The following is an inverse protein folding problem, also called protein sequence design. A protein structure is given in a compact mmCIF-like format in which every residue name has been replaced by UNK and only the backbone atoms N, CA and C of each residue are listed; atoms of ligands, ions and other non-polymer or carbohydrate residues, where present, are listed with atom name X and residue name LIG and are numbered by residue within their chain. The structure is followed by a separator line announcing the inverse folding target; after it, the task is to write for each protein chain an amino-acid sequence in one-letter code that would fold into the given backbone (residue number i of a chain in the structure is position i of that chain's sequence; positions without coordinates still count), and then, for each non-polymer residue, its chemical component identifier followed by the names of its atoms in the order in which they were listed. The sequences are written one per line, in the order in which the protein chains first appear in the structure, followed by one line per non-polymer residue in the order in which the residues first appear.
data_IF_775732160240
#
_entry.id   IF_775732160240
#
_cell.length_a   1.000
_cell.length_b   1.000
_cell.length_c   1.000
_cell.angle_alpha   90.00
_cell.angle_beta   90.00
_cell.angle_gamma   90.00
#
_symmetry.space_group_name_H-M   'P 1'
#
loop_
_entity.id
_entity.type
_entity.pdbx_description
1 polymer ?
#
# COMPACT_ATOMS: atom_id res chain seq x y z
N UNK A 1 -12.56 -39.76 -25.05
CA UNK A 1 -11.36 -38.61 -25.55
C UNK A 1 -10.77 -38.43 -24.54
N UNK A 2 -9.68 -37.85 -24.01
CA UNK A 2 -8.71 -37.30 -22.65
C UNK A 2 -8.59 -35.62 -22.85
N UNK A 3 -9.26 -35.53 -21.98
CA UNK A 3 -9.65 -33.51 -21.95
C UNK A 3 -9.67 -33.26 -21.02
N UNK A 4 -8.96 -31.75 -21.00
CA UNK A 4 -8.65 -31.54 -19.34
C UNK A 4 -10.11 -30.15 -19.60
N UNK A 5 -10.74 -30.44 -18.80
CA UNK A 5 -11.88 -29.61 -18.48
C UNK A 5 -11.78 -28.49 -17.62
N UNK A 6 -10.85 -28.35 -16.61
CA UNK A 6 -10.83 -26.83 -16.32
C UNK A 6 -9.21 -26.39 -16.27
N UNK A 7 -9.39 -25.61 -17.28
CA UNK A 7 -7.90 -24.86 -17.65
C UNK A 7 -7.84 -23.35 -17.65
N UNK A 8 -6.71 -23.21 -16.48
CA UNK A 8 -7.16 -21.54 -16.03
C UNK A 8 -5.20 -21.47 -17.16
N UNK A 9 -5.70 -20.10 -17.95
CA UNK A 9 -4.55 -19.28 -18.46
C UNK A 9 -4.32 -17.74 -18.01
N UNK A 10 -3.31 -17.88 -17.58
CA UNK A 10 -2.88 -16.18 -16.91
C UNK A 10 -2.44 -15.38 -18.25
N UNK A 11 -3.20 -13.96 -18.57
CA UNK A 11 -3.23 -12.95 -18.94
C UNK A 11 -1.81 -12.72 -19.67
N UNK A 12 -1.62 -12.89 -21.21
CA UNK A 12 -0.15 -12.35 -21.97
C UNK A 12 0.44 -13.74 -21.42
N UNK A 13 0.56 -14.70 -20.99
CA UNK A 13 0.81 -16.11 -20.77
C UNK A 13 0.77 -17.12 -21.58
N UNK A 14 1.60 -18.51 -21.52
CA UNK A 14 1.48 -19.45 -22.61
C UNK A 14 -0.03 -20.44 -21.73
N UNK A 15 -1.38 -20.52 -22.42
CA UNK A 15 -1.95 -21.30 -22.13
C UNK A 15 -2.10 -22.65 -23.04
N UNK A 16 -2.19 -23.74 -22.82
CA UNK A 16 -2.58 -25.29 -22.77
C UNK A 16 -4.21 -26.01 -23.08
N UNK A 17 -4.47 -26.35 -24.27
CA UNK A 17 -5.67 -26.95 -24.11
C UNK A 17 -5.11 -28.33 -24.78
N UNK A 18 -5.58 -29.20 -24.05
CA UNK A 18 -5.21 -30.33 -23.87
C UNK A 18 -6.48 -31.82 -24.35
N UNK A 19 -6.51 -31.81 -25.60
CA UNK A 19 -7.07 -33.07 -26.23
C UNK A 19 -6.81 -34.09 -26.74
N UNK A 20 -7.33 -35.05 -26.38
CA UNK A 20 -6.40 -36.60 -27.25
C UNK A 20 -7.55 -37.72 -27.48
N UNK A 21 -7.50 -38.47 -28.66
CA UNK A 21 -8.67 -39.62 -29.15
C UNK A 21 -7.65 -40.71 -28.37
N UNK A 22 -8.61 -41.22 -27.54
CA UNK A 22 -7.97 -42.53 -26.88
C UNK A 22 -8.96 -43.91 -27.84
N UNK A 23 -9.72 -43.99 -28.61
CA UNK A 23 -10.07 -44.85 -29.25
C UNK A 23 -9.60 -45.46 -30.56
N UNK A 24 -10.11 -46.71 -30.96
CA UNK A 24 -8.91 -47.39 -32.00
C UNK A 24 -9.38 -47.09 -32.92
N UNK A 25 -11.46 -46.59 -33.27
CA UNK A 25 -11.79 -46.06 -34.80
C UNK A 25 -10.34 -44.79 -35.32
N UNK A 26 -10.08 -45.04 -36.99
CA UNK A 26 -9.53 -44.23 -36.99
C UNK A 26 -10.24 -42.90 -37.02
N UNK A 27 -9.58 -41.66 -37.07
CA UNK A 27 -10.11 -40.14 -37.12
C UNK A 27 -10.06 -39.60 -38.41
N UNK A 28 -11.27 -39.20 -39.10
CA UNK A 28 -11.30 -38.79 -40.65
C UNK A 28 -10.83 -37.22 -40.39
N UNK A 29 -11.22 -36.61 -39.39
CA UNK A 29 -10.98 -35.53 -38.91
C UNK A 29 -11.09 -35.12 -37.56
N UNK A 30 -10.43 -33.81 -37.05
CA UNK A 30 -10.92 -33.48 -35.73
C UNK A 30 -10.72 -31.70 -35.67
N UNK A 31 -11.30 -31.21 -34.59
CA UNK A 31 -11.28 -29.84 -35.00
C UNK A 31 -11.68 -29.15 -33.56
N UNK A 32 -10.94 -28.13 -32.79
CA UNK A 32 -11.41 -27.47 -32.25
C UNK A 32 -12.69 -26.10 -32.54
N UNK A 33 -13.25 -25.81 -31.70
CA UNK A 33 -14.30 -24.63 -32.00
C UNK A 33 -14.54 -24.16 -31.09
N UNK A 34 -14.81 -23.11 -30.97
CA UNK A 34 -15.40 -22.09 -29.73
C UNK A 34 -16.69 -21.80 -29.88
N UNK A 35 -17.73 -22.00 -28.29
CA UNK A 35 -18.94 -21.62 -28.80
C UNK A 35 -19.06 -20.46 -28.26
N UNK A 36 -20.16 -19.85 -29.38
CA UNK A 36 -20.76 -18.50 -29.16
C UNK A 36 -22.26 -18.58 -29.40
N UNK A 37 -23.09 -17.59 -28.72
CA UNK A 37 -24.60 -18.04 -28.28
C UNK A 37 -25.45 -18.51 -29.61
N UNK A 38 -24.88 -18.38 -30.98
CA UNK A 38 -25.45 -19.23 -32.31
C UNK A 38 -24.70 -20.34 -32.67
N UNK A 39 -23.41 -20.30 -32.64
CA UNK A 39 -22.95 -21.00 -33.97
C UNK A 39 -21.35 -21.80 -33.03
N UNK A 40 -20.83 -22.88 -34.04
CA UNK A 40 -19.72 -23.31 -33.62
C UNK A 40 -18.69 -22.37 -34.05
N UNK A 41 -17.36 -21.58 -34.05
CA UNK A 41 -16.46 -21.29 -34.92
C UNK A 41 -15.21 -22.12 -35.20
N UNK A 42 -14.58 -22.58 -36.12
CA UNK A 42 -13.05 -23.57 -36.13
C UNK A 42 -12.37 -22.47 -35.36
N UNK A 43 -11.89 -23.17 -34.76
CA UNK A 43 -10.16 -22.16 -34.33
C UNK A 43 -9.00 -22.73 -34.90
N UNK A 44 -8.72 -24.51 -34.41
CA UNK A 44 -8.10 -24.94 -35.19
C UNK A 44 -8.64 -26.61 -35.16
N UNK A 45 -7.70 -27.64 -36.27
CA UNK A 45 -7.80 -28.65 -36.64
C UNK A 45 -6.70 -29.28 -37.33
N UNK A 46 -7.78 -30.67 -37.82
CA UNK A 46 -6.68 -31.94 -38.53
C UNK A 46 -7.38 -32.44 -39.45
N UNK A 47 -7.36 -32.12 -40.56
CA UNK A 47 -7.80 -32.98 -41.36
C UNK A 47 -6.74 -33.58 -42.59
N UNK A 48 -6.12 -33.30 -43.62
CA UNK A 48 -5.02 -33.93 -44.65
C UNK A 48 -3.92 -32.94 -44.26
N UNK A 49 -4.20 -31.82 -43.34
CA UNK A 49 -3.12 -31.44 -42.64
C UNK A 49 -3.37 -30.39 -41.23
N UNK A 50 -2.61 -29.99 -40.53
CA UNK A 50 -3.44 -29.23 -39.37
C UNK A 50 -2.85 -28.10 -39.66
N UNK A 51 -3.97 -27.25 -39.15
CA UNK A 51 -4.31 -25.73 -40.14
C UNK A 51 -4.89 -25.15 -38.02
N UNK A 52 -4.69 -23.70 -38.39
CA UNK A 52 -4.99 -22.64 -37.60
C UNK A 52 -5.59 -21.59 -38.18
N UNK A 53 -6.73 -21.21 -37.80
CA UNK A 53 -7.89 -19.94 -38.27
C UNK A 53 -7.10 -18.99 -37.47
N UNK A 54 -6.49 -18.62 -36.43
CA UNK A 54 -6.02 -17.66 -35.67
C UNK A 54 -4.49 -17.94 -35.03
N UNK A 55 -3.35 -17.58 -35.76
CA UNK A 55 -1.86 -17.62 -35.51
C UNK A 55 -1.36 -17.21 -34.03
N UNK A 56 -2.78 -16.91 -33.44
CA UNK A 56 -2.25 -17.39 -31.75
C UNK A 56 -2.01 -18.94 -31.37
N UNK A 57 -2.95 -19.39 -31.93
CA UNK A 57 -2.74 -20.83 -31.94
C UNK A 57 -1.52 -21.74 -32.31
N UNK A 58 -1.23 -22.46 -31.70
CA UNK A 58 -0.15 -23.60 -31.72
C UNK A 58 -0.91 -24.61 -33.44
N UNK A 59 -0.32 -25.00 -34.01
CA UNK A 59 -0.85 -26.11 -35.13
C UNK A 59 -0.74 -27.47 -33.85
N UNK A 60 -1.97 -28.14 -34.31
CA UNK A 60 -2.35 -29.63 -33.80
C UNK A 60 -1.52 -30.33 -33.94
N UNK A 61 -0.55 -31.79 -33.55
CA UNK A 61 -0.16 -32.72 -33.71
C UNK A 61 -0.63 -33.70 -34.86
N UNK A 62 -1.31 -34.22 -34.73
CA UNK A 62 -2.36 -34.89 -35.50
C UNK A 62 -3.72 -35.04 -35.39
N UNK A 63 -4.31 -35.91 -36.37
CA UNK A 63 -5.82 -36.60 -36.25
C UNK A 63 -6.49 -36.48 -35.09
N UNK A 64 -5.23 -37.63 -34.47
CA UNK A 64 -5.47 -38.30 -32.85
C UNK A 64 -4.95 -37.11 -31.64
N UNK A 65 -3.96 -36.25 -32.08
CA UNK A 65 -3.97 -35.43 -30.84
C UNK A 65 -4.24 -34.14 -31.38
N UNK A 66 -5.30 -33.37 -30.86
CA UNK A 66 -5.55 -32.07 -30.88
C UNK A 66 -4.62 -31.25 -29.86
N UNK A 67 -4.32 -31.55 -28.95
CA UNK A 67 -3.45 -30.31 -27.97
C UNK A 67 -2.53 -29.22 -28.85
N UNK A 68 -3.66 -28.11 -28.30
CA UNK A 68 -2.90 -26.54 -29.22
C UNK A 68 -2.84 -25.76 -27.67
N UNK A 69 -1.18 -24.99 -28.40
CA UNK A 69 -0.99 -24.39 -27.27
C UNK A 69 -1.28 -21.98 -27.44
N UNK A 70 -2.01 -21.76 -27.05
CA UNK A 70 -2.20 -20.40 -26.74
C UNK A 70 -0.80 -19.57 -26.64
N UNK A 71 -0.11 -18.86 -27.28
CA UNK A 71 1.01 -18.53 -27.28
C UNK A 71 0.79 -17.08 -26.10
N UNK A 72 -0.05 -16.38 -26.41
CA UNK A 72 -0.51 -15.05 -25.53
C UNK A 72 -2.16 -15.13 -25.41
N UNK A 73 -2.33 -15.40 -23.94
CA UNK A 73 -3.32 -15.70 -23.72
C UNK A 73 -4.05 -13.90 -23.32
N UNK A 74 -5.39 -13.75 -23.75
CA UNK A 74 -6.22 -12.94 -23.82
C UNK A 74 -7.28 -12.72 -22.72
N UNK A 75 -8.21 -11.74 -22.55
CA UNK A 75 -9.76 -11.70 -21.86
C UNK A 75 -10.63 -12.32 -22.51
N UNK A 76 -10.67 -12.07 -24.16
CA UNK A 76 -11.58 -12.50 -25.03
C UNK A 76 -11.14 -13.99 -24.86
N UNK A 77 -10.49 -14.77 -24.63
CA UNK A 77 -9.95 -16.48 -24.81
C UNK A 77 -10.98 -17.02 -23.61
N UNK A 78 -11.36 -16.22 -22.70
CA UNK A 78 -12.13 -17.14 -21.81
C UNK A 78 -13.48 -17.65 -22.08
N UNK A 79 -13.37 -18.60 -22.79
CA UNK A 79 -14.92 -19.32 -23.15
C UNK A 79 -14.71 -20.55 -22.90
N UNK A 80 -15.94 -21.20 -23.26
CA UNK A 80 -16.03 -22.89 -23.92
C UNK A 80 -15.81 -22.98 -25.08
N UNK A 81 -14.40 -23.62 -25.01
CA UNK A 81 -13.67 -24.44 -26.08
C UNK A 81 -14.72 -25.94 -26.26
N UNK A 82 -14.51 -26.30 -27.73
CA UNK A 82 -15.33 -27.72 -28.05
C UNK A 82 -14.11 -28.66 -28.94
N UNK A 83 -13.95 -29.42 -28.39
CA UNK A 83 -12.93 -30.53 -29.01
C UNK A 83 -13.48 -32.00 -29.82
N UNK A 84 -13.58 -32.30 -31.10
CA UNK A 84 -14.34 -33.05 -31.76
C UNK A 84 -13.77 -33.60 -32.39
N UNK A 85 -13.96 -34.88 -32.48
CA UNK A 85 -13.38 -36.23 -33.00
C UNK A 85 -14.51 -36.73 -34.20
N UNK A 86 -14.10 -36.81 -35.35
CA UNK A 86 -14.90 -37.75 -36.25
C UNK A 86 -14.52 -39.00 -37.14
N UNK A 87 -15.11 -40.14 -36.75
CA UNK A 87 -14.52 -41.14 -36.79
C UNK A 87 -15.54 -41.71 -37.93
N UNK A 88 -15.69 -42.85 -38.55
CA UNK A 88 -16.27 -43.39 -39.95
C UNK A 88 -17.50 -43.11 -39.11
N UNK A 89 -17.91 -44.29 -38.20
CA UNK A 89 -18.98 -44.70 -37.47
C UNK A 89 -20.11 -43.27 -36.36
N UNK A 90 -19.36 -42.45 -36.07
CA UNK A 90 -19.53 -41.40 -34.80
C UNK A 90 -18.83 -40.03 -34.75
N UNK A 91 -19.18 -39.19 -34.51
CA UNK A 91 -18.88 -37.77 -33.90
C UNK A 91 -18.60 -37.53 -32.54
N UNK A 92 -17.58 -37.33 -32.02
CA UNK A 92 -17.36 -37.45 -30.43
C UNK A 92 -16.68 -36.20 -30.02
N UNK A 93 -17.77 -35.51 -29.36
CA UNK A 93 -17.30 -34.12 -28.60
C UNK A 93 -17.26 -33.96 -27.21
N UNK A 94 -15.78 -33.05 -27.01
CA UNK A 94 -16.30 -32.92 -25.22
C UNK A 94 -15.77 -31.57 -25.08
N UNK A 95 -16.52 -30.99 -23.65
CA UNK A 95 -16.30 -29.37 -24.04
C UNK A 95 -14.96 -29.29 -22.54
N UNK A 96 -14.49 -28.46 -22.62
CA UNK A 96 -13.58 -27.74 -21.84
C UNK A 96 -14.05 -26.00 -21.44
N UNK A 97 -13.68 -25.56 -20.14
CA UNK A 97 -13.96 -24.11 -19.70
C UNK A 97 -12.68 -23.43 -19.51
N UNK A 98 -12.03 -22.41 -20.52
CA UNK A 98 -11.03 -21.61 -20.40
C UNK A 98 -10.91 -20.66 -19.69
N UNK A 99 -10.73 -20.48 -18.28
CA UNK A 99 -10.47 -19.02 -16.63
C UNK A 99 -9.39 -18.31 -17.38
N UNK A 100 -9.26 -17.37 -17.98
CA UNK A 100 -7.77 -16.51 -17.47
C UNK A 100 -8.21 -15.61 -16.48
N UNK A 101 -6.81 -16.09 -15.98
CA UNK A 101 -6.44 -15.13 -14.84
C UNK A 101 -5.63 -13.15 -14.91
N UNK A 102 -6.00 -12.90 -14.30
CA UNK A 102 -5.50 -11.28 -14.84
C UNK A 102 -4.28 -11.43 -13.71
N UNK A 103 -3.47 -10.80 -13.91
CA UNK A 103 -1.73 -10.37 -13.55
C UNK A 103 -1.81 -9.45 -12.99
N UNK A 104 -2.21 -9.30 -11.40
CA UNK A 104 -2.25 -8.58 -10.19
C UNK A 104 -0.66 -7.55 -10.18
N UNK A 105 -0.81 -6.58 -9.94
CA UNK A 105 0.16 -5.54 -9.26
C UNK A 105 -0.43 -5.09 -8.44
N UNK A 106 0.72 -4.69 -7.29
CA UNK A 106 0.39 -4.35 -6.03
C UNK A 106 1.36 -2.65 -5.87
N UNK A 107 1.06 -2.26 -5.28
CA UNK A 107 0.95 -0.75 -4.30
C UNK A 107 0.60 -0.20 -3.02
N UNK A 108 2.26 -0.09 -2.25
CA UNK A 108 1.36 0.89 -1.08
C UNK A 108 2.16 1.92 -1.15
N UNK A 109 1.25 2.89 -0.61
CA UNK A 109 1.10 4.14 -0.19
C UNK A 109 1.32 4.37 1.53
N UNK A 110 1.94 5.09 2.06
CA UNK A 110 1.66 5.76 3.33
C UNK A 110 1.38 7.35 3.43
N UNK A 111 1.24 8.01 4.79
CA UNK A 111 0.76 9.33 4.78
C UNK A 111 0.48 9.30 6.42
N UNK A 112 1.35 10.60 6.65
CA UNK A 112 0.92 11.10 7.86
C UNK A 112 0.11 12.31 8.27
N UNK A 113 -0.87 12.11 9.04
CA UNK A 113 -1.73 13.34 9.37
C UNK A 113 -2.10 13.63 10.50
N UNK A 114 -1.85 14.59 11.33
CA UNK A 114 -2.53 15.43 12.76
C UNK A 114 -4.30 15.68 12.82
N UNK A 115 -4.65 14.96 13.43
CA UNK A 115 -6.03 15.49 13.63
C UNK A 115 -6.45 15.39 15.40
N UNK A 116 -6.88 16.52 15.84
CA UNK A 116 -7.39 16.97 17.51
C UNK A 116 -5.80 16.36 17.77
N UNK A 117 -4.85 17.11 17.64
CA UNK A 117 -3.20 17.06 18.61
C UNK A 117 -2.45 15.53 18.31
N UNK A 118 -3.25 14.84 18.10
CA UNK A 118 -2.61 13.29 17.56
C UNK A 118 -2.32 12.97 16.52
N UNK A 119 -1.46 12.16 16.26
CA UNK A 119 -0.20 11.95 14.85
C UNK A 119 -1.17 10.74 14.46
N UNK A 120 -1.62 10.47 13.18
CA UNK A 120 -2.55 9.21 13.00
C UNK A 120 -1.19 9.02 11.91
N UNK A 121 -1.31 7.37 11.63
CA UNK A 121 -0.81 6.55 10.30
C UNK A 121 -2.01 6.48 9.18
N UNK A 122 -2.10 6.68 8.06
CA UNK A 122 -2.35 5.77 7.18
C UNK A 122 -1.66 4.87 5.87
N UNK A 123 -2.52 3.39 6.10
CA UNK A 123 -1.49 2.88 5.20
C UNK A 123 -2.26 2.60 4.32
N UNK A 124 -2.32 2.43 3.18
CA UNK A 124 -3.30 2.50 1.92
C UNK A 124 -2.13 1.09 0.71
N UNK A 125 -3.26 0.06 0.75
CA UNK A 125 -2.39 -1.30 0.02
C UNK A 125 -3.70 -1.19 -1.42
N UNK A 126 -3.09 -1.18 -2.47
CA UNK A 126 -3.85 -0.76 -4.01
C UNK A 126 -3.32 -2.07 -4.55
N UNK A 127 -4.59 -3.09 -5.49
CA UNK A 127 -4.05 -3.83 -6.28
C UNK A 127 -5.16 -3.72 -7.17
N UNK A 128 -4.01 -4.16 -8.43
CA UNK A 128 -5.03 -3.88 -9.82
C UNK A 128 -4.50 -4.65 -10.44
N UNK A 129 -5.72 -4.25 -11.53
CA UNK A 129 -5.78 -5.74 -12.64
C UNK A 129 -6.17 -6.89 -12.13
N UNK A 130 -6.22 -7.27 -10.84
CA UNK A 130 -6.97 -8.88 -10.57
C UNK A 130 -7.97 -9.21 -11.45
N UNK A 131 -7.81 -10.77 -11.71
CA UNK A 131 -8.76 -11.54 -11.77
C UNK A 131 -8.39 -12.96 -11.61
N UNK A 132 -9.46 -13.26 -10.70
CA UNK A 132 -10.79 -12.81 -9.97
C UNK A 132 -9.83 -11.30 -8.78
N UNK A 133 -11.07 -10.81 -8.24
CA UNK A 133 -10.73 -9.86 -7.30
C UNK A 133 -9.43 -10.61 -6.19
N UNK A 134 -8.47 -9.58 -5.72
CA UNK A 134 -7.52 -10.44 -4.90
C UNK A 134 -7.89 -10.23 -3.27
N UNK A 135 -7.72 -10.91 -2.55
CA UNK A 135 -8.00 -10.88 -0.88
C UNK A 135 -6.78 -10.01 -0.81
N UNK A 136 -7.12 -8.98 0.19
CA UNK A 136 -6.24 -7.41 0.81
C UNK A 136 -6.52 -8.24 2.78
N UNK A 137 -5.64 -8.32 3.41
CA UNK A 137 -5.70 -8.71 4.62
C UNK A 137 -4.06 -7.83 5.78
N UNK A 138 -4.66 -7.68 6.37
CA UNK A 138 -3.92 -6.61 7.00
C UNK A 138 -2.87 -7.75 8.37
N UNK A 139 -1.92 -7.17 8.59
CA UNK A 139 -0.63 -7.97 10.17
C UNK A 139 -0.12 -6.81 10.65
N UNK A 140 -0.14 -7.12 12.13
CA UNK A 140 0.50 -5.99 12.93
C UNK A 140 1.04 -7.01 13.56
N UNK A 141 2.62 -7.27 13.67
CA UNK A 141 3.32 -7.81 14.82
C UNK A 141 3.18 -9.32 14.70
N UNK A 142 2.11 -10.05 13.41
CA UNK A 142 1.97 -11.57 13.07
C UNK A 142 -0.02 -11.75 13.50
N UNK A 143 -0.40 -10.46 14.16
CA UNK A 143 -1.84 -10.79 14.05
C UNK A 143 -2.75 -10.54 12.85
N UNK A 144 -3.57 -10.38 12.75
CA UNK A 144 -4.10 -10.75 11.37
C UNK A 144 -5.54 -9.50 12.07
N UNK A 145 -5.63 -8.17 11.87
CA UNK A 145 -6.53 -6.83 11.64
C UNK A 145 -7.01 -6.94 10.58
N UNK A 146 -8.70 -6.24 10.93
CA UNK A 146 -9.36 -5.86 10.18
C UNK A 146 -8.92 -4.31 9.42
N UNK A 147 -9.32 -4.41 8.19
CA UNK A 147 -9.05 -2.92 7.52
C UNK A 147 -10.05 -2.01 7.77
N UNK A 148 -10.05 -0.95 7.78
CA UNK A 148 -10.99 0.15 8.38
C UNK A 148 -11.89 0.72 6.54
N UNK A 149 -11.30 0.61 5.58
CA UNK A 149 -11.96 0.89 4.72
C UNK A 149 -11.55 0.18 3.68
N UNK A 150 -12.63 -0.59 2.75
CA UNK A 150 -12.03 -1.59 1.17
C UNK A 150 -13.21 -1.11 0.48
N UNK A 151 -12.52 -0.92 -0.78
CA UNK A 151 -13.14 -0.21 -1.56
C UNK A 151 -12.60 -1.47 -3.10
N UNK A 152 -13.87 -1.90 -4.01
CA UNK A 152 -13.37 -2.77 -4.61
C UNK A 152 -14.02 -2.34 -6.32
N UNK A 153 -13.43 -1.86 -7.44
CA UNK A 153 -13.82 -1.75 -8.72
C UNK A 153 -13.92 -2.24 -9.31
N UNK A 154 -14.88 -2.94 -10.04
CA UNK A 154 -14.41 -3.64 -11.19
C UNK A 154 -14.17 -2.96 -12.51
N UNK A 155 -13.69 -3.40 -13.15
CA UNK A 155 -13.17 -2.69 -14.62
C UNK A 155 -14.16 -2.90 -15.95
N UNK A 156 -14.96 -2.86 -17.27
CA UNK A 156 -15.27 -3.07 -17.86
C UNK A 156 -14.59 -4.38 -18.69
N UNK A 157 -13.85 -5.09 -18.69
CA UNK A 157 -12.49 -5.69 -19.09
C UNK A 157 -12.77 -7.04 -18.22
N UNK A 158 -13.50 -6.83 -16.82
CA UNK A 158 -13.62 -8.14 -15.92
C UNK A 158 -13.05 -7.74 -14.68
N UNK A 159 -11.81 -7.08 -14.71
CA UNK A 159 -10.43 -7.12 -14.10
C UNK A 159 -10.81 -6.43 -12.29
N UNK A 160 -10.53 -6.44 -11.55
CA UNK A 160 -10.72 -5.88 -10.52
C UNK A 160 -9.23 -4.71 -9.87
N UNK A 161 -9.72 -3.77 -9.51
CA UNK A 161 -8.94 -2.51 -8.53
C UNK A 161 -9.95 -2.61 -7.41
N UNK A 162 -8.60 -2.83 -6.16
CA UNK A 162 -8.83 -3.15 -4.68
C UNK A 162 -8.31 -2.21 -4.20
N UNK A 163 -8.68 -0.93 -3.18
CA UNK A 163 -7.85 -0.56 -2.26
C UNK A 163 -8.40 -0.49 -0.85
N UNK A 164 -7.42 -1.12 -0.06
CA UNK A 164 -7.44 -1.22 1.37
C UNK A 164 -6.95 -0.52 2.32
N UNK A 165 -7.50 0.59 3.35
CA UNK A 165 -7.09 1.46 4.20
C UNK A 165 -6.48 0.61 5.49
N UNK A 166 -5.43 0.67 6.15
CA UNK A 166 -5.74 0.98 7.54
C UNK A 166 -5.16 2.07 8.19
N UNK A 167 -5.80 3.17 9.13
CA UNK A 167 -5.63 3.93 9.81
C UNK A 167 -5.63 3.70 11.23
N UNK A 168 -4.36 4.41 11.70
CA UNK A 168 -4.19 4.07 13.48
C UNK A 168 -3.84 5.47 14.23
N UNK A 169 -4.21 5.43 15.27
CA UNK A 169 -3.46 6.41 15.86
C UNK A 169 -1.69 5.94 15.97
N UNK A 170 -0.50 6.67 15.33
CA UNK A 170 0.69 6.42 15.68
C UNK A 170 1.57 5.28 16.45
N UNK A 171 0.73 6.15 18.06
CA UNK A 171 1.27 5.63 19.37
C UNK A 171 1.15 3.97 19.83
N UNK A 172 0.25 3.81 18.90
CA UNK A 172 -0.29 2.22 19.17
C UNK A 172 0.28 0.99 18.42
N UNK A 173 1.36 1.61 17.52
CA UNK A 173 1.98 0.35 16.89
C UNK A 173 3.15 1.10 16.55
N UNK A 174 3.44 1.56 17.53
CA UNK A 174 5.10 2.50 17.29
C UNK A 174 5.74 1.51 17.48
N UNK A 175 6.63 1.73 16.48
CA UNK A 175 7.94 0.70 16.24
C UNK A 175 7.58 -0.64 15.28
N UNK A 176 6.47 -0.88 15.55
CA UNK A 176 6.02 -2.00 15.15
C UNK A 176 5.88 -2.12 13.38
N UNK A 177 6.20 -3.36 12.68
CA UNK A 177 5.57 -3.78 11.30
C UNK A 177 4.04 -3.31 11.46
N UNK A 178 4.26 -3.11 10.06
CA UNK A 178 2.16 -3.51 9.64
C UNK A 178 2.57 -4.32 8.10
N UNK A 179 1.63 -5.12 7.94
CA UNK A 179 1.99 -5.87 6.62
C UNK A 179 1.08 -6.13 5.79
N UNK A 180 0.17 -5.28 5.00
CA UNK A 180 -0.20 -5.99 3.91
C UNK A 180 -0.45 -6.92 3.51
N UNK A 181 -1.00 -7.82 3.34
CA UNK A 181 -1.25 -9.48 2.94
C UNK A 181 -1.80 -9.21 1.69
N UNK A 182 -1.60 -9.66 0.09
CA UNK A 182 -2.59 -10.08 -0.79
C UNK A 182 -2.01 -10.99 -1.09
N UNK A 183 -3.51 -11.94 -1.06
CA UNK A 183 -3.49 -13.31 -1.85
C UNK A 183 -4.32 -13.64 -3.06
N UNK A 184 -3.67 -14.13 -3.76
CA UNK A 184 -4.13 -14.13 -5.38
C UNK A 184 -3.33 -15.28 -6.18
N UNK A 185 -4.56 -15.99 -6.97
CA UNK A 185 -4.54 -17.15 -7.85
C UNK A 185 -3.40 -17.43 -8.71
N UNK A 186 -2.57 -16.27 -9.10
CA UNK A 186 -1.20 -15.82 -10.29
C UNK A 186 0.18 -16.18 -9.05
N UNK A 187 -0.15 -15.76 -7.71
CA UNK A 187 0.81 -15.88 -6.83
C UNK A 187 0.92 -17.45 -6.76
N UNK A 188 2.38 -17.68 -6.95
CA UNK A 188 2.53 -19.32 -6.18
C UNK A 188 2.61 -19.11 -4.37
N UNK A 189 3.10 -17.45 -4.10
CA UNK A 189 2.81 -17.73 -2.69
C UNK A 189 1.72 -16.12 -2.23
N UNK A 190 1.59 -16.05 -0.81
CA UNK A 190 1.04 -14.86 -0.96
C UNK A 190 2.32 -13.41 -0.59
N UNK A 191 1.82 -12.48 -1.46
CA UNK A 191 2.49 -11.23 -1.28
C UNK A 191 2.15 -10.17 -0.42
N UNK A 192 3.06 -10.33 -0.06
CA UNK A 192 3.45 -9.15 1.47
C UNK A 192 4.22 -7.49 0.88
N UNK A 193 3.46 -7.10 1.63
CA UNK A 193 4.13 -5.13 1.72
C UNK A 193 4.47 -4.92 3.18
N UNK A 194 5.16 -4.70 4.06
CA UNK A 194 5.36 -4.02 4.89
C UNK A 194 5.85 -2.70 5.11
N UNK A 195 5.99 -2.24 6.42
CA UNK A 195 6.02 -0.96 6.32
C UNK A 195 6.01 -0.70 8.08
N UNK A 196 7.80 -0.05 8.43
CA UNK A 196 7.74 -0.04 10.03
C UNK A 196 7.05 1.47 10.46
N UNK A 197 5.97 1.43 11.54
CA UNK A 197 5.69 2.60 12.13
C UNK A 197 6.49 3.29 12.67
N UNK A 198 6.95 5.09 11.95
CA UNK A 198 7.85 5.65 12.77
C UNK A 198 7.65 5.43 14.06
N UNK A 199 9.21 5.01 15.23
CA UNK A 199 9.13 5.43 16.49
C UNK A 199 9.12 6.42 17.23
N UNK A 200 8.41 7.25 18.18
CA UNK A 200 8.70 8.15 19.05
C UNK A 200 9.85 8.46 19.66
N UNK A 201 10.68 9.75 19.88
CA UNK A 201 11.84 10.02 20.63
C UNK A 201 11.57 11.50 21.48
N UNK A 202 11.59 10.85 22.69
CA UNK A 202 11.99 11.86 23.75
C UNK A 202 12.41 13.17 23.53
N UNK A 203 11.93 14.53 23.05
CA UNK A 203 12.58 15.81 22.77
C UNK A 203 13.76 16.17 24.33
N UNK A 204 14.98 16.49 24.21
CA UNK A 204 15.73 16.99 25.08
C UNK A 204 15.54 18.57 25.41
N UNK A 205 15.26 18.50 26.21
CA UNK A 205 14.66 20.37 27.19
C UNK A 205 15.75 20.67 27.49
N UNK A 206 16.14 22.09 26.99
CA UNK A 206 17.43 23.22 27.27
C UNK A 206 16.69 24.18 27.67
N UNK A 207 17.04 24.79 28.59
CA UNK A 207 16.74 26.65 28.93
C UNK A 207 18.18 27.02 28.81
N UNK A 208 17.93 28.85 27.98
CA UNK A 208 18.88 29.07 28.00
C UNK A 208 19.02 30.81 28.09
N UNK A 209 19.57 31.65 28.84
CA UNK A 209 19.36 33.03 28.84
C UNK A 209 20.46 34.16 27.98
N UNK A 210 20.34 34.99 27.53
CA UNK A 210 21.41 35.86 26.80
C UNK A 210 20.72 37.22 27.26
N UNK A 211 21.62 37.61 27.64
CA UNK A 211 21.55 39.39 27.48
C UNK A 211 22.15 40.08 26.62
N UNK A 212 21.92 40.76 25.65
CA UNK A 212 22.34 41.74 24.79
C UNK A 212 21.96 43.57 25.55
N UNK A 213 22.95 44.25 24.96
CA UNK A 213 22.91 45.70 25.39
C UNK A 213 22.32 46.22 23.51
N UNK A 214 21.41 46.94 23.46
CA UNK A 214 21.26 47.73 22.24
C UNK A 214 20.61 48.82 22.60
N UNK A 215 21.06 50.27 21.68
CA UNK A 215 20.48 51.38 22.38
C UNK A 215 20.50 51.91 23.62
N UNK A 216 22.02 52.08 23.96
CA UNK A 216 21.72 51.73 26.23
C UNK A 216 20.85 51.06 26.90
N UNK A 217 19.65 49.96 26.04
CA UNK A 217 18.79 49.35 26.96
C UNK A 217 19.49 47.65 27.28
N UNK A 218 19.33 47.16 28.00
CA UNK A 218 20.09 46.24 28.35
C UNK A 218 18.55 44.98 27.99
N UNK A 219 18.41 44.18 27.00
CA UNK A 219 17.24 42.70 26.82
C UNK A 219 18.18 41.78 27.08
N UNK A 220 17.00 40.82 27.73
CA UNK A 220 17.17 39.62 28.33
C UNK A 220 16.27 38.31 26.87
N UNK A 221 17.09 37.70 26.76
CA UNK A 221 16.26 36.61 25.63
C UNK A 221 16.62 35.00 26.77
N UNK A 222 15.51 34.83 27.02
CA UNK A 222 14.97 33.10 27.39
C UNK A 222 14.90 32.32 25.99
N UNK A 223 16.09 31.68 25.84
CA UNK A 223 15.97 30.53 24.69
C UNK A 223 15.18 29.06 25.33
N UNK A 224 14.21 28.77 24.81
CA UNK A 224 14.02 27.13 25.47
C UNK A 224 13.78 26.62 24.03
N UNK A 225 14.44 25.30 24.17
CA UNK A 225 14.60 24.46 22.94
C UNK A 225 14.62 23.03 23.61
N UNK A 226 13.65 22.21 22.45
CA UNK A 226 13.16 20.99 22.29
C UNK A 226 13.94 19.86 21.38
N UNK A 227 15.19 19.65 21.52
CA UNK A 227 15.92 18.99 21.15
C UNK A 227 15.59 17.78 20.64
N UNK A 228 15.60 17.27 19.30
CA UNK A 228 16.00 15.90 18.37
C UNK A 228 14.25 15.04 19.03
N UNK A 229 13.68 15.75 19.50
CA UNK A 229 11.85 15.10 19.29
C UNK A 229 10.92 14.21 18.27
N UNK A 230 10.51 13.16 18.22
CA UNK A 230 9.59 12.73 17.31
C UNK A 230 8.55 12.23 17.87
N UNK A 231 7.25 12.91 17.43
CA UNK A 231 7.34 14.22 16.52
C UNK A 231 7.41 15.21 16.99
N UNK A 232 7.19 16.55 16.46
CA UNK A 232 7.85 17.88 17.06
C UNK A 232 7.04 18.14 18.68
N UNK A 233 7.77 18.50 19.75
CA UNK A 233 7.24 19.03 20.98
C UNK A 233 6.49 20.11 20.18
N UNK A 234 5.60 20.62 21.15
CA UNK A 234 4.85 21.52 21.17
C UNK A 234 5.99 22.64 22.89
N UNK A 235 6.07 24.15 22.72
CA UNK A 235 6.61 24.89 23.41
C UNK A 235 5.77 25.89 23.61
N UNK A 236 5.07 26.25 25.24
CA UNK A 236 4.66 27.11 25.67
C UNK A 236 4.90 27.46 27.22
N UNK A 237 4.92 28.92 26.50
CA UNK A 237 5.26 30.19 28.02
C UNK A 237 4.09 30.25 28.98
N UNK A 238 4.37 30.49 30.27
CA UNK A 238 3.77 30.84 31.43
C UNK A 238 5.04 32.22 31.84
N UNK A 239 3.98 33.18 31.39
CA UNK A 239 5.18 34.24 31.63
C UNK A 239 4.13 35.56 32.66
N UNK A 240 4.73 36.54 33.33
CA UNK A 240 4.39 37.75 33.95
C UNK A 240 3.37 38.24 33.69
N UNK A 241 2.22 38.93 33.95
CA UNK A 241 1.37 40.00 33.56
C UNK A 241 1.94 40.91 32.79
N UNK A 242 3.12 41.73 33.25
CA UNK A 242 3.21 42.41 31.92
C UNK A 242 4.15 41.98 30.58
N UNK A 243 3.22 40.93 28.93
CA UNK A 243 3.42 41.05 28.29
C UNK A 243 4.21 41.47 27.35
N UNK A 244 5.31 42.16 27.45
CA UNK A 244 5.48 42.96 26.45
C UNK A 244 7.06 42.88 25.67
N UNK A 245 7.87 41.62 25.68
CA UNK A 245 8.01 40.88 24.91
C UNK A 245 7.99 40.48 23.30
N UNK A 246 8.62 40.04 22.85
CA UNK A 246 8.80 39.65 21.58
C UNK A 246 9.18 37.73 21.95
N UNK A 247 8.01 36.86 21.06
CA UNK A 247 8.13 35.88 21.37
C UNK A 247 8.66 34.90 19.69
N UNK A 248 9.51 34.57 19.60
CA UNK A 248 9.85 33.93 18.11
C UNK A 248 10.01 32.35 18.49
N UNK A 249 9.53 31.81 16.97
CA UNK A 249 9.59 30.31 17.10
C UNK A 249 9.94 29.84 15.90
N UNK A 250 11.17 28.77 16.12
CA UNK A 250 11.63 28.47 14.99
C UNK A 250 11.70 26.68 15.26
N UNK A 251 11.70 25.98 14.03
CA UNK A 251 11.65 24.36 13.69
C UNK A 251 12.59 23.97 12.91
N UNK A 252 13.46 23.09 13.35
CA UNK A 252 14.65 22.46 12.47
C UNK A 252 14.61 20.99 12.27
N UNK A 253 14.72 20.74 11.02
CA UNK A 253 14.38 18.66 11.17
C UNK A 253 15.87 18.65 10.84
N UNK A 254 16.48 17.22 11.77
CA UNK A 254 17.38 16.74 11.33
C UNK A 254 17.13 14.84 11.41
N UNK A 255 17.81 14.52 10.20
CA UNK A 255 17.97 12.94 10.90
C UNK A 255 16.42 12.30 10.94
N UNK A 256 15.30 13.36 10.58
CA UNK A 256 14.06 12.37 11.21
C UNK A 256 13.71 12.41 12.09
N UNK A 257 14.06 13.50 13.05
CA UNK A 257 13.97 13.85 14.74
C UNK A 257 13.51 15.35 14.19
N UNK A 258 12.80 16.21 15.22
CA UNK A 258 12.56 17.43 14.85
C UNK A 258 13.18 18.39 16.30
N UNK A 259 13.74 19.44 16.23
CA UNK A 259 13.92 20.20 17.56
C UNK A 259 13.96 21.68 16.81
N UNK A 260 12.84 22.19 18.31
CA UNK A 260 11.89 23.42 18.41
C UNK A 260 12.45 24.14 18.73
N UNK A 261 13.06 25.38 18.83
CA UNK A 261 13.33 26.58 19.56
C UNK A 261 12.63 27.74 19.97
N UNK A 262 12.19 28.11 21.16
CA UNK A 262 11.35 29.21 20.97
C UNK A 262 12.14 30.37 21.56
N UNK A 263 12.17 31.70 21.75
CA UNK A 263 12.56 32.33 22.62
C UNK A 263 11.75 33.42 22.76
N UNK A 264 12.26 34.03 23.69
CA UNK A 264 11.15 35.10 24.75
C UNK A 264 12.57 36.46 25.14
N UNK A 265 12.35 37.69 24.30
CA UNK A 265 12.75 39.00 24.22
C UNK A 265 12.27 39.72 25.08
N UNK A 266 12.97 40.86 25.83
CA UNK A 266 12.19 41.59 26.73
C UNK A 266 13.43 42.44 27.38
N UNK A 267 12.94 43.94 27.19
CA UNK A 267 13.73 44.84 28.58
C UNK A 267 14.52 44.41 29.54
N UNK A 268 15.26 44.45 30.07
CA UNK A 268 15.70 43.83 31.56
C UNK A 268 14.84 43.84 32.68
N UNK A 269 14.92 45.38 32.55
CA UNK A 269 13.94 45.93 33.99
C UNK A 269 12.60 45.40 34.04
N UNK A 270 11.51 44.87 33.03
CA UNK A 270 10.28 44.50 33.33
C UNK A 270 9.63 43.73 33.98
N UNK A 271 10.87 42.60 34.17
CA UNK A 271 10.34 41.25 34.76
C UNK A 271 11.29 40.75 35.94
N UNK A 272 12.10 41.68 36.39
CA UNK A 272 13.16 42.00 37.57
C UNK A 272 12.86 40.71 38.30
N UNK A 273 13.38 40.41 38.86
CA UNK A 273 12.57 39.25 40.52
C UNK A 273 11.08 38.44 40.13
N UNK A 274 10.94 38.20 38.58
CA UNK A 274 9.92 37.40 38.20
C UNK A 274 10.58 36.30 37.54
N UNK A 275 9.53 35.09 37.83
CA UNK A 275 9.91 33.66 37.53
C UNK A 275 8.93 33.93 35.86
N UNK A 276 10.10 32.88 34.66
CA UNK A 276 9.33 32.98 33.54
C UNK A 276 9.60 31.40 33.52
N UNK A 277 8.61 30.83 32.94
CA UNK A 277 8.28 29.60 32.65
C UNK A 277 8.23 29.01 31.31
N UNK A 278 8.93 27.92 30.53
CA UNK A 278 9.10 27.35 29.53
C UNK A 278 8.05 25.73 29.85
N UNK A 279 7.04 25.88 29.26
CA UNK A 279 6.43 24.36 29.46
C UNK A 279 5.92 23.69 27.89
N UNK A 280 6.96 21.98 27.83
CA UNK A 280 7.00 21.51 26.97
C UNK A 280 5.90 20.49 26.96
N UNK A 281 5.33 20.18 25.93
CA UNK A 281 4.50 18.87 25.26
C UNK A 281 4.73 17.85 24.66
N UNK A 282 4.84 16.86 25.05
CA UNK A 282 4.91 15.87 23.67
C UNK A 282 4.22 14.32 24.24
N UNK A 283 4.32 13.64 23.10
CA UNK A 283 3.16 12.09 23.38
C UNK A 283 3.81 11.43 24.31
N UNK A 284 5.29 11.30 24.22
CA UNK A 284 5.99 10.62 24.46
C UNK A 284 5.95 10.87 26.37
N UNK A 285 5.81 12.17 26.93
CA UNK A 285 5.56 13.04 28.57
C UNK A 285 4.56 12.84 28.90
N UNK A 286 4.37 11.51 30.12
CA UNK A 286 3.35 11.61 30.97
C UNK A 286 2.90 12.93 31.37
N UNK A 287 3.58 13.82 31.93
CA UNK A 287 3.36 14.37 32.49
C UNK A 287 4.49 16.05 31.46
N UNK A 288 3.83 17.32 31.42
CA UNK A 288 4.30 18.07 30.72
C UNK A 288 5.67 18.48 31.33
N UNK A 289 6.77 18.71 30.83
CA UNK A 289 8.06 19.18 31.29
C UNK A 289 7.88 20.58 31.67
N UNK A 290 8.75 21.08 32.56
CA UNK A 290 8.63 22.70 32.79
C UNK A 290 9.97 22.78 33.31
N UNK A 291 10.32 23.94 32.97
CA UNK A 291 11.69 25.29 33.59
C UNK A 291 11.30 26.12 33.79
N UNK A 292 11.43 26.76 34.78
CA UNK A 292 11.43 27.56 35.12
C UNK A 292 12.42 28.30 35.21
N UNK A 293 12.79 29.63 34.80
CA UNK A 293 14.22 30.65 35.09
C UNK A 293 13.47 32.00 36.10
N UNK A 294 14.49 32.14 37.22
CA UNK A 294 14.23 33.61 38.22
C UNK A 294 15.44 34.31 37.80
N UNK A 295 14.46 35.64 37.42
CA UNK A 295 15.19 36.84 37.04
C UNK A 295 15.79 37.37 38.37
N UNK A 296 16.99 37.72 37.91
CA UNK A 296 17.61 38.71 39.07
C UNK A 296 17.51 39.85 39.64
N UNK A 297 16.65 40.01 40.83
CA UNK A 297 16.73 41.60 41.10
C UNK A 297 17.47 42.67 41.76
N UNK A 298 17.65 43.63 41.34
CA UNK A 298 18.35 44.31 41.16
C UNK A 298 17.71 45.33 42.69
N UNK A 299 18.75 44.97 43.58
CA UNK A 299 18.17 46.23 44.72
C UNK A 299 18.64 47.45 43.93
N UNK A 300 17.94 48.73 44.41
CA UNK A 300 17.90 50.21 44.09
C UNK A 300 18.74 50.50 45.13
N UNK A 301 19.95 50.86 45.81
CA UNK A 301 20.66 51.27 46.68
C UNK A 301 20.43 53.05 46.88
#
# INVERSE_FOLDING_TARGET
LLIHKNVTGVLGKEAVLQCEYTGMEEVSYSNWFTKTDKTKVKVAGYNTKSYVKNKRFSLPQSNKNLTVKINRTQLEDEKIYICAFSTDSQELEETLYLTVLGKTFLQILYFSQTENEDEYQSIECTTFNSKPAANISWVVSGLIVDSITQTTNEHLNGTFTQRSVYRFPTYLHEGKDITCMVDHPTFTEVKTMMIQVPSYTVPNMTVQIYTTNENETEYKTIECTAAKGKPAAKIAWVLPENKSGEINYGITADNGTETVTSTYRFPAHLHEGQNITCVIEHPKLAIKEVKTVSLPAYCKY
#
